data_IF_504772791218
#
_entry.id   IF_504772791218
#
_cell.length_a   1.000
_cell.length_b   1.000
_cell.length_c   1.000
_cell.angle_alpha   90.00
_cell.angle_beta   90.00
_cell.angle_gamma   90.00
#
_symmetry.space_group_name_H-M   'P 1'
#
loop_
_entity.id
_entity.type
_entity.pdbx_description
1 polymer ?
#
# COMPACT_ATOMS: atom_id res chain seq x y z
N UNK A 1 0.45 10.42 0.64
CA UNK A 1 1.10 11.78 0.25
C UNK A 1 0.37 13.06 1.31
N UNK A 2 -0.77 12.89 2.45
CA UNK A 2 -0.77 13.99 3.36
C UNK A 2 0.18 14.11 3.87
N UNK A 3 1.11 13.15 4.83
CA UNK A 3 2.22 13.66 5.54
C UNK A 3 3.44 13.79 4.56
N UNK A 4 3.88 13.70 3.31
CA UNK A 4 4.91 14.00 2.92
C UNK A 4 4.73 15.05 2.48
N UNK A 5 3.26 15.61 1.71
CA UNK A 5 3.59 16.99 1.31
C UNK A 5 3.38 17.90 2.65
N UNK A 6 3.12 17.94 3.78
CA UNK A 6 3.61 18.59 5.13
C UNK A 6 4.70 18.50 5.80
N UNK A 7 5.61 17.74 5.10
CA UNK A 7 6.86 17.55 4.82
C UNK A 7 7.98 18.54 3.79
N UNK A 8 7.17 18.53 2.91
CA UNK A 8 7.62 19.36 2.26
C UNK A 8 7.83 19.00 0.75
N UNK A 9 7.74 17.27 0.73
CA UNK A 9 8.20 16.27 -0.49
C UNK A 9 6.69 15.69 -0.85
N UNK A 10 7.60 15.12 -2.16
CA UNK A 10 6.29 14.73 -2.96
C UNK A 10 6.54 13.12 -2.63
N UNK A 11 5.70 12.25 -2.40
CA UNK A 11 5.46 10.68 -2.74
C UNK A 11 4.58 10.58 -4.37
N UNK A 12 5.10 10.80 -5.58
CA UNK A 12 4.44 9.48 -6.20
C UNK A 12 4.52 8.35 -6.56
N UNK A 13 5.18 7.54 -5.68
CA UNK A 13 4.92 6.22 -5.87
C UNK A 13 3.41 5.61 -5.39
N UNK A 14 2.58 6.51 -4.34
CA UNK A 14 1.63 5.54 -3.89
C UNK A 14 0.71 5.12 -5.18
N UNK A 15 0.21 6.04 -5.91
CA UNK A 15 -0.94 5.02 -7.17
C UNK A 15 -0.11 3.77 -7.24
N UNK A 16 1.47 3.69 -7.75
CA UNK A 16 1.60 2.33 -8.03
C UNK A 16 1.84 1.26 -6.81
N UNK A 17 2.37 1.82 -5.65
CA UNK A 17 2.10 1.02 -4.30
C UNK A 17 0.71 0.27 -4.25
N UNK A 18 -0.18 1.09 -4.55
CA UNK A 18 -1.87 0.65 -4.39
C UNK A 18 -1.94 -0.50 -5.34
N UNK A 19 -1.26 0.36 -6.45
CA UNK A 19 -1.98 -0.88 -7.56
C UNK A 19 -1.02 -2.24 -7.06
N UNK A 20 0.10 -2.25 -6.25
CA UNK A 20 1.09 -3.25 -6.42
C UNK A 20 0.40 -4.12 -5.25
N UNK A 21 0.09 -3.53 -4.59
CA UNK A 21 -0.14 -4.17 -2.86
C UNK A 21 -1.34 -4.72 -3.06
N UNK A 22 -2.66 -3.91 -3.99
CA UNK A 22 -3.91 -4.67 -3.89
C UNK A 22 -3.99 -6.06 -4.99
N UNK A 23 -2.50 -6.44 -6.23
CA UNK A 23 -2.73 -7.07 -6.72
C UNK A 23 -2.10 -8.33 -6.56
N UNK A 24 -0.88 -7.89 -5.20
CA UNK A 24 -0.39 -9.00 -4.49
C UNK A 24 -1.20 -9.78 -3.45
N UNK A 25 -2.25 -9.05 -2.74
CA UNK A 25 -3.20 -9.17 -1.79
C UNK A 25 -4.04 -10.37 -2.69
N UNK A 26 -4.16 -9.67 -3.83
CA UNK A 26 -5.52 -10.56 -4.42
C UNK A 26 -4.86 -11.89 -4.99
N UNK A 27 -3.79 -11.67 -5.68
CA UNK A 27 -3.22 -12.90 -6.31
C UNK A 27 -2.99 -14.01 -4.56
N UNK A 28 -2.47 -13.38 -3.76
CA UNK A 28 -2.18 -14.53 -2.43
C UNK A 28 -3.23 -14.84 -2.02
N UNK A 29 -4.46 -14.79 -2.24
CA UNK A 29 -5.90 -14.84 -1.78
C UNK A 29 -6.18 -16.06 -2.11
N UNK A 30 -5.90 -15.89 -3.87
CA UNK A 30 -6.61 -16.62 -4.65
C UNK A 30 -5.64 -17.97 -4.98
N UNK A 31 -4.53 -17.94 -4.45
CA UNK A 31 -3.67 -19.19 -4.29
C UNK A 31 -3.30 -19.77 -3.00
N UNK A 32 -3.67 -19.21 -1.87
CA UNK A 32 -3.48 -19.65 -0.42
C UNK A 32 -5.17 -19.61 0.01
N UNK A 33 -5.88 -19.11 -0.33
CA UNK A 33 -7.49 -19.66 0.00
C UNK A 33 -7.49 -18.55 1.25
N UNK A 34 -6.57 -18.01 1.91
CA UNK A 34 -6.11 -17.29 3.08
C UNK A 34 -6.39 -15.48 2.42
N UNK A 35 -7.67 -14.97 3.59
CA UNK A 35 -8.40 -13.86 3.46
C UNK A 35 -6.68 -12.92 4.29
N UNK A 36 -6.26 -13.38 5.45
CA UNK A 36 -5.50 -13.54 5.92
C UNK A 36 -3.83 -12.93 5.73
N UNK A 37 -3.19 -14.24 4.76
CA UNK A 37 -2.28 -14.24 4.01
C UNK A 37 -1.88 -13.35 3.14
N UNK A 38 -3.31 -12.88 2.17
CA UNK A 38 -3.43 -11.57 1.34
C UNK A 38 -3.15 -10.22 2.15
N UNK A 39 -4.17 -9.98 2.90
CA UNK A 39 -3.69 -8.74 3.73
C UNK A 39 -2.42 -8.50 3.98
N UNK A 40 -2.06 -9.72 5.11
CA UNK A 40 -0.22 -9.76 5.57
C UNK A 40 0.58 -9.37 4.19
N UNK A 41 0.35 -9.84 3.18
CA UNK A 41 1.15 -9.92 1.87
C UNK A 41 1.03 -8.40 1.19
N UNK A 42 0.13 -7.58 1.32
CA UNK A 42 -0.50 -6.46 0.32
C UNK A 42 0.36 -5.54 1.39
N UNK A 43 0.10 -5.34 2.74
CA UNK A 43 0.86 -4.77 3.87
C UNK A 43 2.01 -4.98 3.99
N UNK A 44 3.08 -6.07 4.01
CA UNK A 44 4.32 -6.60 3.69
C UNK A 44 4.78 -5.26 2.53
N UNK A 45 4.34 -5.75 1.23
CA UNK A 45 4.53 -5.06 0.52
C UNK A 45 4.59 -3.36 0.29
N UNK A 46 3.12 -2.79 0.65
CA UNK A 46 3.52 -1.15 1.09
C UNK A 46 4.48 -0.89 2.44
N UNK A 47 4.39 -1.71 3.09
CA UNK A 47 5.54 -1.31 4.28
C UNK A 47 6.72 -1.50 3.69
N UNK A 48 7.63 -2.44 2.91
CA UNK A 48 8.73 -2.24 2.21
C UNK A 48 8.69 -1.24 1.44
N UNK A 49 7.98 -0.75 0.43
CA UNK A 49 7.80 0.40 -0.64
C UNK A 49 8.24 1.83 0.32
N UNK A 50 7.64 1.93 1.71
CA UNK A 50 7.95 2.71 2.09
C UNK A 50 8.93 3.11 3.01
N UNK A 51 9.44 1.76 3.54
CA UNK A 51 10.70 1.53 4.17
C UNK A 51 11.95 2.37 3.23
N UNK A 52 11.74 1.43 2.16
CA UNK A 52 12.58 1.81 1.09
C UNK A 52 12.73 3.00 0.44
N UNK A 53 11.54 3.77 0.43
CA UNK A 53 11.79 5.19 -0.08
C UNK A 53 12.79 6.37 1.06
N UNK A 54 12.09 5.74 2.72
CA UNK A 54 12.70 6.60 3.85
C UNK A 54 13.75 6.21 3.82
N UNK A 55 14.07 5.08 3.46
CA UNK A 55 15.83 4.76 3.64
C UNK A 55 16.43 5.48 2.61
N UNK A 56 16.10 5.66 1.07
CA UNK A 56 17.25 6.14 0.37
C UNK A 56 17.26 7.72 0.53
N UNK A 57 15.91 8.31 1.19
CA UNK A 57 15.98 9.86 1.21
C UNK A 57 16.95 9.85 2.71
N UNK A 58 16.23 10.03 4.03
CA UNK A 58 16.53 10.12 4.80
C UNK A 58 18.11 9.50 5.50
N UNK A 59 18.49 8.22 4.60
CA UNK A 59 19.99 7.92 4.69
C UNK A 59 21.10 7.92 3.12
N UNK A 60 20.36 7.89 2.13
CA UNK A 60 21.53 8.25 1.10
C UNK A 60 21.41 9.87 0.54
N UNK A 61 20.27 10.87 1.06
CA UNK A 61 19.98 12.27 0.62
C UNK A 61 19.78 12.28 -0.14
N UNK A 62 19.38 11.22 -1.32
CA UNK A 62 18.67 11.76 -2.47
C UNK A 62 17.41 12.41 -2.49
N UNK A 63 16.89 13.09 -3.32
CA UNK A 63 15.72 13.85 -3.21
C UNK A 63 14.71 12.99 -3.51
N UNK A 64 13.78 13.42 -3.10
CA UNK A 64 12.28 12.82 -2.35
C UNK A 64 11.47 12.21 -4.12
N UNK A 65 11.59 13.20 -5.14
CA UNK A 65 11.16 12.98 -6.41
C UNK A 65 11.79 12.41 -6.94
N UNK A 66 13.11 12.02 -7.05
CA UNK A 66 13.38 11.70 -8.05
C UNK A 66 13.62 9.79 -7.07
N UNK A 67 13.42 9.67 -5.85
CA UNK A 67 13.45 8.16 -5.56
C UNK A 67 11.68 8.10 -5.69
N UNK A 68 11.03 8.62 -5.45
CA UNK A 68 9.40 8.26 -5.53
C UNK A 68 9.07 8.24 -7.21
N UNK A 69 9.85 8.90 -7.79
CA UNK A 69 9.62 8.63 -9.28
C UNK A 69 10.15 7.47 -9.87
N UNK A 70 11.40 7.22 -8.94
CA UNK A 70 11.80 5.39 -9.57
C UNK A 70 11.52 4.18 -9.22
N UNK A 71 10.89 4.60 -7.95
CA UNK A 71 10.17 3.50 -7.07
C UNK A 71 8.52 3.28 -7.71
N UNK A 72 8.10 4.32 -8.35
CA UNK A 72 6.74 4.11 -8.97
C UNK A 72 6.91 3.30 -10.03
N UNK A 73 7.82 3.91 -10.85
CA UNK A 73 8.09 2.45 -11.66
C UNK A 73 8.61 0.86 -11.97
N UNK A 74 9.45 0.89 -10.49
CA UNK A 74 9.97 -0.65 -10.09
C UNK A 74 8.33 -0.85 -9.59
N UNK A 75 8.08 -0.53 -8.80
CA UNK A 75 6.60 -1.28 -8.00
C UNK A 75 5.49 -1.35 -9.15
N UNK A 76 5.41 -0.65 -10.12
CA UNK A 76 4.37 -0.75 -11.50
C UNK A 76 4.54 -1.92 -11.92
N UNK A 77 6.33 -1.91 -12.43
CA UNK A 77 6.73 -3.15 -13.47
C UNK A 77 6.17 -4.59 -12.17
N UNK A 78 6.99 -4.35 -11.21
CA UNK A 78 6.11 -5.55 -10.14
C UNK A 78 4.62 -6.21 -9.94
N UNK A 79 4.11 -4.98 -10.39
CA UNK A 79 2.17 -5.06 -10.27
C UNK A 79 2.05 -6.30 -11.84
N UNK A 80 2.40 -5.96 -12.76
CA UNK A 80 2.43 -6.26 -14.06
C UNK A 80 3.09 -7.42 -14.04
N UNK A 81 4.30 -7.93 -13.23
CA UNK A 81 4.84 -9.04 -13.17
C UNK A 81 4.06 -10.45 -12.23
N UNK A 82 3.34 -9.69 -11.32
CA UNK A 82 2.54 -10.12 -9.95
C UNK A 82 1.17 -10.82 -10.92
N UNK A 83 0.54 -10.07 -11.58
CA UNK A 83 -0.90 -9.54 -12.14
C UNK A 83 -0.55 -10.97 -13.37
N UNK A 84 0.37 -11.19 -13.94
CA UNK A 84 0.94 -11.62 -15.57
C UNK A 84 -0.18 -10.71 -16.68
N UNK A 85 -0.29 -9.66 -16.38
CA UNK A 85 -0.72 -8.26 -17.01
C UNK A 85 -2.10 -8.19 -17.11
N UNK A 86 -2.85 -9.33 -16.55
CA UNK A 86 -4.15 -9.54 -15.89
C UNK A 86 -4.91 -8.49 -14.67
N UNK A 87 -6.10 -8.56 -15.33
CA UNK A 87 -7.02 -7.73 -14.00
C UNK A 87 -6.86 -8.87 -13.09
N UNK A 88 -6.86 -9.05 -12.06
CA UNK A 88 -6.81 -10.00 -10.52
C UNK A 88 -7.71 -9.41 -9.69
N UNK A 89 -8.78 -10.31 -9.55
CA UNK A 89 -9.98 -10.23 -8.92
C UNK A 89 -9.91 -10.97 -7.83
N UNK A 90 -10.86 -10.10 -6.63
CA UNK A 90 -10.83 -11.23 -5.35
C UNK A 90 -12.24 -11.59 -5.46
N UNK A 91 -12.93 -12.93 -4.79
CA UNK A 91 -14.24 -13.48 -5.46
C UNK A 91 -14.52 -13.50 -3.99
N UNK A 92 -13.59 -13.54 -2.75
CA UNK A 92 -13.75 -14.07 -1.14
C UNK A 92 -14.80 -12.80 -0.72
N UNK A 93 -16.15 -12.92 -0.20
CA UNK A 93 -16.93 -11.99 0.03
C UNK A 93 -16.79 -11.53 1.50
N UNK A 94 -15.88 -12.42 2.28
CA UNK A 94 -14.81 -11.99 3.58
C UNK A 94 -13.78 -10.62 3.33
N UNK A 95 -13.93 -10.57 2.17
CA UNK A 95 -12.58 -9.50 1.60
C UNK A 95 -13.04 -8.51 1.83
N UNK A 96 -14.58 -7.91 0.93
CA UNK A 96 -15.52 -7.07 0.84
C UNK A 96 -16.15 -6.89 2.49
N UNK A 97 -16.40 -8.08 3.31
CA UNK A 97 -16.89 -7.76 4.27
C UNK A 97 -16.55 -6.48 5.33
N UNK A 98 -14.94 -6.95 5.17
CA UNK A 98 -13.93 -6.38 5.87
C UNK A 98 -13.70 -4.64 5.73
N UNK A 99 -13.76 -4.33 4.35
CA UNK A 99 -13.86 -3.00 3.65
C UNK A 99 -15.28 -2.24 3.84
N UNK A 100 -16.40 -2.75 3.82
CA UNK A 100 -17.79 -2.50 4.31
C UNK A 100 -17.90 -2.45 6.09
N UNK A 101 -16.91 -2.96 6.43
CA UNK A 101 -17.65 -3.22 7.89
C UNK A 101 -17.64 -1.71 8.69
N UNK A 102 -18.90 -1.44 9.22
CA UNK A 102 -19.16 -0.32 9.97
C UNK A 102 -19.01 -0.43 11.54
N UNK A 103 -18.56 0.25 12.20
CA UNK A 103 -17.98 0.38 13.15
C UNK A 103 -18.18 1.83 14.01
N UNK A 104 -19.49 1.52 14.66
CA UNK A 104 -19.81 3.34 15.46
C UNK A 104 -20.62 4.00 14.66
N UNK A 105 -20.62 3.96 13.41
CA UNK A 105 -21.75 4.23 12.27
C UNK A 105 -20.50 5.19 11.47
N UNK A 106 -19.54 4.44 11.24
CA UNK A 106 -18.44 4.78 9.95
C UNK A 106 -18.24 3.60 9.72
N UNK A 107 -17.68 3.62 8.62
CA UNK A 107 -16.70 2.56 7.92
C UNK A 107 -15.36 2.51 8.28
N UNK A 108 -15.19 0.74 8.68
CA UNK A 108 -13.88 0.27 9.11
C UNK A 108 -12.42 0.97 8.37
N UNK A 109 -12.64 1.36 6.91
CA UNK A 109 -11.22 2.16 6.74
C UNK A 109 -11.14 3.63 6.82
N UNK A 110 -12.16 4.38 7.58
CA UNK A 110 -12.24 5.68 8.35
C UNK A 110 -11.08 5.99 9.61
N UNK A 111 -11.50 4.71 10.43
CA UNK A 111 -10.94 4.07 11.59
C UNK A 111 -9.33 3.46 11.06
N UNK A 112 -9.09 2.94 10.24
CA UNK A 112 -7.70 2.96 10.24
C UNK A 112 -6.85 4.03 10.01
N UNK A 113 -7.46 4.74 9.13
CA UNK A 113 -7.18 6.20 8.76
C UNK A 113 -6.44 6.96 10.16
N UNK A 114 -7.66 6.78 10.98
CA UNK A 114 -7.56 7.53 12.28
C UNK A 114 -6.28 7.02 12.98
N UNK A 115 -6.06 5.28 12.80
CA UNK A 115 -5.20 4.76 13.79
C UNK A 115 -3.68 5.36 13.19
N UNK A 116 -3.62 4.95 11.86
CA UNK A 116 -2.27 5.59 10.76
C UNK A 116 -2.08 7.00 11.14
N UNK A 117 -2.53 8.08 10.94
CA UNK A 117 -2.13 9.18 11.45
C UNK A 117 -2.01 9.33 13.15
N UNK A 118 -2.91 8.56 13.97
CA UNK A 118 -2.16 8.71 15.38
C UNK A 118 -1.13 8.39 15.52
N UNK A 119 -0.50 7.01 15.30
CA UNK A 119 0.83 6.24 15.04
C UNK A 119 1.71 7.70 14.30
N UNK A 120 1.24 7.93 13.89
CA UNK A 120 2.18 9.09 12.62
C UNK A 120 3.04 10.27 12.87
N UNK A 121 1.80 10.15 14.43
CA UNK A 121 1.92 12.11 15.22
C UNK A 121 2.66 12.02 16.37
N UNK A 122 3.21 10.97 16.78
CA UNK A 122 3.35 10.37 17.95
C UNK A 122 5.06 10.65 17.52
N UNK A 123 6.04 10.74 16.36
CA UNK A 123 7.08 11.37 16.02
C UNK A 123 7.74 12.41 15.29
#
# INVERSE_FOLDING_TARGET
>A
MLFCLASGDFDLSVASVIACAGVTTAVVINLSESLWLGIAAGLLLGALSGLVNGFVIARLKINALITTLATMQIVRGLAYIISDGKAVGIEDERFFTLGYANWFGLPAPIWLTVACLVVSDYY
#
